data_IF_182748738364
#
_entry.id   IF_182748738364
#
_cell.length_a   1.000
_cell.length_b   1.000
_cell.length_c   1.000
_cell.angle_alpha   90.00
_cell.angle_beta   90.00
_cell.angle_gamma   90.00
#
_symmetry.space_group_name_H-M   'P 1'
#
loop_
_entity.id
_entity.type
_entity.pdbx_description
1 polymer ?
#
# COMPACT_ATOMS: atom_id res chain seq x y z
N UNK A 1 -7.42 -8.63 -28.02
CA UNK A 1 -8.16 -7.55 -26.68
C UNK A 1 -8.03 -7.56 -25.46
N UNK A 2 -7.79 -8.83 -25.23
CA UNK A 2 -7.45 -9.09 -23.39
C UNK A 2 -6.88 -8.43 -22.38
N UNK A 3 -5.38 -8.43 -22.88
CA UNK A 3 -4.41 -8.29 -21.79
C UNK A 3 -4.54 -6.34 -21.39
N UNK A 4 -4.99 -5.81 -21.95
CA UNK A 4 -5.20 -3.99 -21.64
C UNK A 4 -6.14 -3.91 -20.60
N UNK A 5 -7.11 -4.75 -20.59
CA UNK A 5 -8.45 -4.82 -19.43
C UNK A 5 -8.20 -5.39 -17.83
N UNK A 6 -7.25 -6.51 -18.46
CA UNK A 6 -6.36 -7.13 -16.79
C UNK A 6 -5.42 -6.48 -16.03
N UNK A 7 -4.47 -5.92 -17.16
CA UNK A 7 -3.44 -4.56 -16.66
C UNK A 7 -4.05 -3.23 -16.08
N UNK A 8 -5.03 -2.88 -16.91
CA UNK A 8 -6.50 -1.63 -16.28
C UNK A 8 -6.88 -1.90 -14.58
N UNK A 9 -7.02 -3.49 -14.51
CA UNK A 9 -7.43 -3.90 -13.37
C UNK A 9 -7.34 -3.72 -12.02
N UNK A 10 -5.56 -4.42 -12.49
CA UNK A 10 -4.88 -4.41 -11.24
C UNK A 10 -4.15 -3.19 -10.86
N UNK A 11 -3.54 -2.34 -11.93
CA UNK A 11 -3.52 -0.97 -11.58
C UNK A 11 -4.66 -0.40 -10.74
N UNK A 12 -5.63 -0.79 -11.20
CA UNK A 12 -6.70 0.45 -10.19
C UNK A 12 -6.62 -0.08 -8.78
N UNK A 13 -7.02 -1.32 -8.65
CA UNK A 13 -6.32 -2.33 -7.09
C UNK A 13 -5.40 -1.78 -6.47
N UNK A 14 -4.57 -1.43 -7.36
CA UNK A 14 -3.00 -1.09 -6.57
C UNK A 14 -3.12 0.64 -5.70
N UNK A 15 -3.43 1.01 -7.12
CA UNK A 15 -4.24 2.96 -6.72
C UNK A 15 -5.06 2.85 -5.38
N UNK A 16 -6.22 2.28 -5.48
CA UNK A 16 -7.55 1.77 -4.78
C UNK A 16 -6.57 1.77 -3.12
N UNK A 17 -6.05 0.80 -3.00
CA UNK A 17 -4.79 0.33 -1.75
C UNK A 17 -4.14 1.36 -1.19
N UNK A 18 -3.01 1.81 -2.32
CA UNK A 18 -2.31 2.36 -2.38
C UNK A 18 -2.36 4.30 -1.21
N UNK A 19 -3.64 4.44 -2.07
CA UNK A 19 -4.38 6.03 -1.66
C UNK A 19 -4.83 5.88 -0.42
N UNK A 20 -5.68 4.53 0.29
CA UNK A 20 -5.84 3.99 1.56
C UNK A 20 -4.91 4.74 2.63
N UNK A 21 -3.75 3.55 2.02
CA UNK A 21 -2.57 3.75 2.87
C UNK A 21 -1.74 4.27 3.28
N UNK A 22 -1.65 5.34 2.32
CA UNK A 22 -1.18 6.37 2.43
C UNK A 22 -2.46 7.92 3.57
N UNK A 23 -3.57 7.66 2.94
CA UNK A 23 -4.53 8.69 3.78
C UNK A 23 -4.35 8.06 4.99
N UNK A 24 -4.19 6.51 5.65
CA UNK A 24 -4.22 6.34 6.87
C UNK A 24 -2.77 6.44 7.89
N UNK A 25 -1.40 7.28 6.52
CA UNK A 25 -0.09 7.17 7.55
C UNK A 25 -0.39 8.84 7.51
N UNK A 26 -0.71 9.57 6.41
CA UNK A 26 -0.77 11.17 6.60
C UNK A 26 -2.04 11.27 8.03
N UNK A 27 -3.09 10.40 8.47
CA UNK A 27 -3.52 10.41 10.02
C UNK A 27 -2.31 10.31 11.21
N UNK A 28 -1.56 9.42 10.69
CA UNK A 28 -0.73 9.41 11.97
C UNK A 28 0.11 10.46 12.28
N UNK A 29 0.97 11.50 10.58
CA UNK A 29 1.80 12.50 10.26
C UNK A 29 0.96 13.64 10.89
N UNK A 30 -0.50 13.61 11.03
CA UNK A 30 -1.52 14.83 11.62
C UNK A 30 -0.79 14.89 13.26
N UNK A 31 -1.03 13.80 13.88
CA UNK A 31 -1.36 13.68 15.28
C UNK A 31 0.61 13.99 15.79
N UNK A 32 1.40 14.16 14.97
CA UNK A 32 2.80 14.96 15.14
C UNK A 32 3.03 15.67 14.18
N UNK A 33 2.08 16.35 14.02
CA UNK A 33 2.22 17.61 13.08
C UNK A 33 3.98 17.44 12.17
N UNK A 34 3.16 16.67 11.68
CA UNK A 34 4.13 16.44 10.34
C UNK A 34 5.86 15.87 11.18
N UNK A 35 6.37 16.10 12.12
CA UNK A 35 7.43 16.24 12.89
C UNK A 35 7.62 15.04 13.34
N UNK A 36 8.47 13.49 12.39
CA UNK A 36 8.35 12.61 13.52
C UNK A 36 9.66 12.26 14.19
N UNK A 37 9.84 11.72 15.11
CA UNK A 37 11.43 11.50 15.70
C UNK A 37 12.55 10.93 14.94
N UNK A 38 13.69 10.76 14.76
CA UNK A 38 14.38 10.30 13.80
C UNK A 38 14.42 8.87 14.19
N UNK A 39 13.89 7.98 15.02
CA UNK A 39 13.76 6.42 15.15
C UNK A 39 12.13 6.38 15.14
N UNK A 40 11.16 7.45 14.55
CA UNK A 40 9.98 6.50 14.20
C UNK A 40 9.99 6.01 12.93
N UNK A 41 8.93 4.96 12.81
CA UNK A 41 8.73 4.69 11.14
C UNK A 41 8.49 5.64 9.98
N UNK A 42 7.63 6.76 10.64
CA UNK A 42 7.17 7.55 9.77
C UNK A 42 8.31 8.45 9.10
N UNK A 43 9.53 8.44 10.03
CA UNK A 43 10.75 9.15 9.48
C UNK A 43 11.60 8.18 8.03
N UNK A 44 11.00 7.19 8.04
CA UNK A 44 11.61 6.52 7.03
C UNK A 44 11.10 6.83 5.44
N UNK A 45 12.04 6.89 4.55
CA UNK A 45 11.60 6.94 2.82
C UNK A 45 10.32 6.35 2.20
N UNK A 46 9.88 7.51 1.70
CA UNK A 46 8.36 6.83 1.11
C UNK A 46 7.24 7.07 1.62
N UNK A 47 7.38 7.29 3.39
CA UNK A 47 6.42 7.47 4.36
C UNK A 47 5.62 8.28 4.18
N UNK A 48 6.23 9.80 4.04
CA UNK A 48 5.67 10.55 3.30
C UNK A 48 4.84 11.21 1.67
N UNK A 49 5.37 10.98 0.99
CA UNK A 49 5.19 10.48 -0.39
C UNK A 49 5.02 9.24 -1.18
N UNK A 50 4.50 8.11 -0.50
CA UNK A 50 4.43 6.94 -0.60
C UNK A 50 3.23 6.70 -1.69
N UNK A 51 2.16 7.19 -1.84
CA UNK A 51 1.46 7.30 -2.54
C UNK A 51 1.88 7.88 -4.26
N UNK A 52 2.91 8.77 -4.26
CA UNK A 52 3.40 9.21 -5.54
C UNK A 52 4.15 8.07 -6.08
N UNK A 53 5.27 7.42 -5.07
CA UNK A 53 6.01 6.37 -5.52
C UNK A 53 5.38 5.18 -6.06
N UNK A 54 4.18 4.90 -5.60
CA UNK A 54 3.11 3.64 -5.72
C UNK A 54 2.58 4.21 -7.30
N UNK A 55 2.55 5.38 -7.28
CA UNK A 55 2.00 5.90 -8.68
C UNK A 55 2.84 5.42 -9.68
N UNK A 56 4.03 6.04 -9.51
CA UNK A 56 5.41 5.79 -10.61
C UNK A 56 5.47 4.42 -11.04
N UNK A 57 5.62 4.04 -10.29
CA UNK A 57 5.83 1.94 -10.52
C UNK A 57 4.61 1.44 -11.02
N UNK A 58 2.97 2.19 -10.55
CA UNK A 58 2.14 1.74 -11.33
C UNK A 58 1.58 1.99 -13.01
N UNK A 59 2.19 2.89 -13.33
CA UNK A 59 2.19 3.93 -14.82
C UNK A 59 3.52 3.27 -15.66
N UNK A 60 4.29 2.83 -15.08
CA UNK A 60 5.04 2.00 -15.98
C UNK A 60 4.58 0.39 -15.78
N UNK A 61 3.78 0.13 -15.20
CA UNK A 61 3.69 -1.43 -15.08
C UNK A 61 4.01 -2.09 -14.27
N UNK A 62 5.24 -2.03 -13.30
CA UNK A 62 6.11 -2.42 -12.22
C UNK A 62 4.82 -3.02 -10.94
N UNK A 63 3.57 -3.16 -11.46
CA UNK A 63 2.82 -3.55 -10.79
C UNK A 63 3.09 -4.37 -9.53
N UNK A 64 4.32 -5.26 -9.35
CA UNK A 64 4.77 -5.88 -8.30
C UNK A 64 5.74 -4.90 -7.10
N UNK A 65 6.41 -4.23 -7.56
CA UNK A 65 6.89 -2.57 -6.77
C UNK A 65 6.32 -2.02 -6.42
N UNK A 66 5.08 -1.40 -6.82
CA UNK A 66 4.09 -0.99 -6.23
C UNK A 66 3.45 -1.70 -5.63
N UNK A 67 3.09 -2.61 -5.62
CA UNK A 67 2.12 -3.60 -4.54
C UNK A 67 3.82 -3.85 -3.34
N UNK A 68 4.53 -4.16 -3.40
CA UNK A 68 5.63 -4.29 -2.25
C UNK A 68 5.60 -3.23 -1.65
N UNK A 69 5.75 -1.64 -2.19
CA UNK A 69 5.93 -0.41 -1.69
C UNK A 69 4.59 -0.40 -0.63
N UNK A 70 3.23 -0.55 -0.84
CA UNK A 70 1.88 -0.59 0.02
C UNK A 70 2.01 -1.92 0.86
N UNK A 71 3.24 -2.84 0.96
CA UNK A 71 3.16 -4.14 2.14
C UNK A 71 4.34 -3.33 2.74
N UNK A 72 5.42 -2.61 2.61
CA UNK A 72 6.23 -1.68 3.53
C UNK A 72 5.10 -0.65 4.44
N UNK A 73 4.52 -0.04 3.07
CA UNK A 73 4.09 1.53 4.34
C UNK A 73 2.95 0.62 5.41
N UNK A 74 2.16 -0.20 5.45
CA UNK A 74 1.71 -1.26 6.14
C UNK A 74 2.31 -1.84 7.21
N UNK A 75 3.20 -2.55 6.61
CA UNK A 75 4.25 -3.27 7.63
C UNK A 75 4.72 -2.66 9.07
N UNK A 76 5.25 -1.09 8.46
CA UNK A 76 6.60 -0.61 9.46
C UNK A 76 5.34 0.73 10.18
N UNK A 77 4.35 1.00 9.73
CA UNK A 77 3.42 2.32 10.42
C UNK A 77 2.12 1.30 11.14
N UNK A 78 2.16 0.18 11.04
CA UNK A 78 0.97 -1.06 11.38
C UNK A 78 -0.75 -0.47 11.61
N UNK A 79 -0.19 0.27 10.32
CA UNK A 79 -1.80 0.79 9.79
C UNK A 79 -2.94 -0.24 9.85
N UNK A 80 -4.29 0.08 9.85
CA UNK A 80 -5.66 -1.08 10.25
C UNK A 80 -5.72 -0.79 8.66
N UNK A 81 -5.86 -1.82 7.79
CA UNK A 81 -6.33 -1.66 6.26
C UNK A 81 -7.98 -1.92 6.26
N UNK A 82 -8.69 -1.38 5.84
CA UNK A 82 -10.37 -1.17 5.47
C UNK A 82 -10.42 -3.12 5.26
N UNK A 83 -11.02 -3.41 5.26
CA UNK A 83 -12.20 -4.39 5.13
C UNK A 83 -12.18 -4.46 3.29
N UNK A 84 -12.57 -3.83 2.45
CA UNK A 84 -12.45 -3.74 0.84
C UNK A 84 -10.75 -3.46 0.90
N UNK A 85 -10.15 -3.32 1.23
CA UNK A 85 -8.74 -3.06 0.85
C UNK A 85 -7.93 -4.08 1.39
N UNK A 86 -8.26 -4.91 2.23
CA UNK A 86 -7.38 -6.21 2.35
C UNK A 86 -8.41 -7.25 1.93
N UNK A 87 -9.01 -6.95 1.28
CA UNK A 87 -9.71 -8.09 -0.09
C UNK A 87 -8.97 -8.03 -0.91
N UNK A 88 -9.25 -6.14 -1.38
CA UNK A 88 -8.00 -6.14 -2.53
C UNK A 88 -6.52 -6.81 -2.53
N UNK A 89 -5.70 -6.47 -1.48
CA UNK A 89 -4.13 -6.89 -1.37
C UNK A 89 -4.41 -8.36 -1.30
N UNK A 90 -5.42 -9.04 -0.26
CA UNK A 90 -5.31 -10.66 -0.34
C UNK A 90 -5.73 -11.00 -2.19
N UNK A 91 -6.43 -10.43 -2.84
CA UNK A 91 -6.18 -10.74 -4.61
C UNK A 91 -4.89 -10.59 -4.85
N UNK A 92 -4.39 -9.08 -5.29
CA UNK A 92 -2.90 -9.05 -5.36
C UNK A 92 -2.07 -9.78 -5.52
N UNK A 93 -1.93 -10.15 -3.79
CA UNK A 93 -0.62 -11.52 -3.38
C UNK A 93 -1.01 -11.99 -3.87
N UNK A 94 -2.11 -13.06 -4.05
CA UNK A 94 -1.94 -14.06 -5.01
C UNK A 94 -1.92 -14.12 -6.71
N UNK A 95 -1.93 -13.25 -7.33
CA UNK A 95 -1.75 -13.10 -8.56
C UNK A 95 -0.46 -12.43 -8.88
N UNK A 96 -0.10 -11.54 -7.75
CA UNK A 96 1.44 -11.37 -8.00
C UNK A 96 2.69 -12.74 -7.60
N UNK A 97 2.37 -13.54 -7.04
CA UNK A 97 2.91 -14.50 -5.81
C UNK A 97 3.75 -13.96 -4.82
N UNK A 98 3.27 -12.67 -4.09
CA UNK A 98 4.15 -12.05 -3.08
C UNK A 98 3.48 -12.43 -1.82
N UNK A 99 4.39 -13.14 -0.99
CA UNK A 99 3.75 -13.49 0.49
C UNK A 99 3.14 -11.98 1.53
N UNK A 100 2.00 -12.30 1.90
CA UNK A 100 1.01 -10.96 3.19
C UNK A 100 1.46 -11.36 4.11
N UNK A 101 1.84 -12.88 4.55
CA UNK A 101 1.98 -13.45 6.12
C UNK A 101 2.47 -12.14 7.29
N UNK A 102 3.35 -11.80 6.89
CA UNK A 102 3.99 -11.24 8.04
C UNK A 102 2.78 -9.68 8.37
N UNK A 103 1.92 -9.05 7.66
CA UNK A 103 1.10 -8.42 7.37
C UNK A 103 0.06 -8.81 8.14
N UNK A 104 -0.37 -9.97 8.15
CA UNK A 104 -2.01 -10.62 8.36
C UNK A 104 -2.86 -10.32 9.40
N UNK A 105 -2.14 -9.61 10.69
CA UNK A 105 -2.77 -9.10 11.04
C UNK A 105 -3.64 -7.87 11.26
N UNK A 106 -2.78 -7.10 10.37
CA UNK A 106 -3.20 -5.75 9.83
C UNK A 106 -4.14 -5.83 9.01
N UNK A 107 -4.62 -7.05 8.60
CA UNK A 107 -5.38 -6.89 7.31
C UNK A 107 -7.17 -7.59 8.36
N UNK A 108 -8.04 -6.98 7.85
CA UNK A 108 -9.62 -7.04 8.48
C UNK A 108 -9.65 -8.17 8.08
N UNK A 109 -9.78 -9.22 8.94
CA UNK A 109 -10.60 -10.88 8.48
C UNK A 109 -12.29 -11.09 8.51
N UNK A 110 -12.14 -11.53 7.57
CA UNK A 110 -13.63 -12.09 7.06
C UNK A 110 -14.56 -12.52 8.02
#
# INVERSE_FOLDING_TARGET
MGLGIFKNNIAKKIATVGKEAQSLIDLEFQKINYAPDSNSPLNQEGMKNGFEIISEYNSVGEFGLAFEHILYMVNETEIEMTKSSSELMMELSKKMNISIDHIQNKLKKV
#
